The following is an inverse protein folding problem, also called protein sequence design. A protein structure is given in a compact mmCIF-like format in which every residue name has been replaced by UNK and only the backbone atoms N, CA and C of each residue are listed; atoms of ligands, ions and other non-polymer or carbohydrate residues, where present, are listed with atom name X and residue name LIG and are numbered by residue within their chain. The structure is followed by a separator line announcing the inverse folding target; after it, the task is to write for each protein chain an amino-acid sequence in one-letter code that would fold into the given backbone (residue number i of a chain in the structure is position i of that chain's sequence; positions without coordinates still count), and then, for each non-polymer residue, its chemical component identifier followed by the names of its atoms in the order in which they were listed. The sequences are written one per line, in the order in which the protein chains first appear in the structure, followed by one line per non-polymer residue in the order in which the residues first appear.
data_IF_814070786068
#
_entry.id   IF_814070786068
#
_cell.length_a   1.000
_cell.length_b   1.000
_cell.length_c   1.000
_cell.angle_alpha   90.00
_cell.angle_beta   90.00
_cell.angle_gamma   90.00
#
_symmetry.space_group_name_H-M   'P 1'
#
loop_
_entity.id
_entity.type
_entity.pdbx_description
1 polymer ?
#
# COMPACT_ATOMS: atom_id res chain seq x y z
N UNK A 1 -28.61 13.96 -16.35
CA UNK A 1 -27.81 13.77 -16.19
C UNK A 1 -26.97 13.46 -14.84
N UNK A 2 -25.94 12.54 -14.97
CA UNK A 2 -26.29 11.93 -13.92
C UNK A 2 -24.78 12.48 -13.96
N UNK A 3 -24.35 12.96 -12.59
CA UNK A 3 -22.92 13.00 -12.24
C UNK A 3 -22.38 12.03 -11.82
N UNK A 4 -21.63 11.59 -11.97
CA UNK A 4 -21.30 10.22 -11.96
C UNK A 4 -19.92 10.86 -10.53
N UNK A 5 -20.51 11.04 -9.26
CA UNK A 5 -19.64 11.31 -8.32
C UNK A 5 -18.51 10.16 -8.02
N UNK A 6 -17.00 9.97 -8.40
CA UNK A 6 -16.13 9.09 -8.17
C UNK A 6 -16.39 8.94 -6.29
N UNK A 7 -16.96 7.69 -6.33
CA UNK A 7 -16.82 7.26 -4.88
C UNK A 7 -15.24 7.64 -4.45
N UNK A 8 -14.79 8.48 -3.42
CA UNK A 8 -13.59 8.22 -2.79
C UNK A 8 -13.43 7.00 -1.77
N UNK A 9 -12.68 6.48 -2.58
CA UNK A 9 -12.33 4.91 -2.21
C UNK A 9 -10.88 5.05 -0.93
N UNK A 10 -11.27 4.54 0.16
CA UNK A 10 -10.30 4.37 1.27
C UNK A 10 -9.41 3.31 1.11
N UNK A 11 -8.00 3.78 0.90
CA UNK A 11 -7.06 2.89 0.64
C UNK A 11 -6.20 2.83 1.46
N UNK A 12 -5.80 1.49 2.42
CA UNK A 12 -4.41 1.75 3.02
C UNK A 12 -3.52 0.95 2.27
N UNK A 13 -2.63 2.21 2.71
CA UNK A 13 -0.56 1.44 1.85
C UNK A 13 -0.20 0.77 2.95
N UNK A 14 0.07 -0.51 2.86
CA UNK A 14 0.74 -1.20 3.61
C UNK A 14 2.42 -1.49 3.75
N UNK A 15 2.62 -0.46 4.29
CA UNK A 15 4.50 0.10 3.83
C UNK A 15 4.85 1.30 3.58
N UNK A 16 5.45 1.81 4.43
CA UNK A 16 6.13 3.21 3.86
C UNK A 16 7.76 2.96 3.17
N UNK A 17 7.71 2.26 2.21
CA UNK A 17 8.85 2.26 1.30
C UNK A 17 8.55 2.75 0.07
N UNK A 18 9.76 2.86 -1.13
CA UNK A 18 9.82 3.61 -2.51
C UNK A 18 8.26 2.87 -3.28
N UNK A 19 7.74 2.00 -3.07
CA UNK A 19 6.62 1.60 -4.37
C UNK A 19 5.29 2.54 -3.17
N UNK A 20 5.60 2.14 -2.02
CA UNK A 20 4.35 2.64 -1.09
C UNK A 20 4.16 3.73 -0.94
N UNK A 21 5.28 4.69 -0.84
CA UNK A 21 5.04 6.08 -0.93
C UNK A 21 4.69 6.45 -2.45
N UNK A 22 4.95 6.09 -3.80
CA UNK A 22 4.57 6.28 -5.04
C UNK A 22 3.16 6.04 -4.94
N UNK A 23 3.15 4.95 -4.61
CA UNK A 23 1.32 4.88 -4.74
C UNK A 23 0.51 5.31 -3.92
N UNK A 24 0.71 5.35 -3.12
CA UNK A 24 0.41 6.55 -1.84
C UNK A 24 0.28 8.09 -1.80
N UNK A 25 1.10 8.64 -2.84
CA UNK A 25 1.35 10.15 -3.25
C UNK A 25 0.23 10.51 -4.59
N UNK A 26 0.42 9.19 -5.49
CA UNK A 26 -0.60 9.35 -6.28
C UNK A 26 -2.05 8.88 -6.24
N UNK A 27 -2.34 8.09 -5.66
CA UNK A 27 -3.85 8.14 -5.30
C UNK A 27 -4.36 8.90 -4.48
N UNK A 28 -3.78 9.86 -3.50
CA UNK A 28 -3.92 10.87 -2.74
C UNK A 28 -4.15 11.97 -3.70
N UNK A 29 -3.05 12.43 -4.34
CA UNK A 29 -2.83 13.30 -5.70
C UNK A 29 -4.86 13.35 -6.24
N UNK A 30 -5.19 12.19 -6.87
CA UNK A 30 -6.31 11.98 -7.33
C UNK A 30 -7.32 12.06 -6.43
N UNK A 31 -7.45 12.39 -5.11
CA UNK A 31 -8.54 12.23 -4.60
C UNK A 31 -9.00 11.83 -3.45
N UNK A 32 -8.19 9.92 -3.83
CA UNK A 32 -8.78 8.93 -2.99
C UNK A 32 -8.49 9.59 -1.60
N UNK A 33 -8.90 8.39 -0.72
CA UNK A 33 -9.06 8.35 1.08
C UNK A 33 -7.69 7.81 1.66
N UNK A 34 -6.43 8.34 1.37
CA UNK A 34 -5.44 7.43 1.43
C UNK A 34 -4.79 7.31 3.27
N UNK A 35 -4.29 6.01 3.63
CA UNK A 35 -3.91 6.02 4.77
C UNK A 35 -2.32 5.74 4.79
N UNK A 36 -1.41 5.90 4.95
CA UNK A 36 -0.22 5.05 4.85
C UNK A 36 0.59 4.11 6.40
N UNK A 37 0.19 2.84 6.30
CA UNK A 37 0.06 1.66 7.40
C UNK A 37 1.74 1.69 7.65
N UNK A 38 2.71 2.33 8.27
CA UNK A 38 4.00 2.17 8.38
C UNK A 38 4.88 1.22 9.50
N UNK A 39 5.38 1.12 9.70
CA UNK A 39 6.51 -0.16 10.89
C UNK A 39 6.37 0.59 11.82
N UNK A 40 7.00 1.93 11.67
CA UNK A 40 7.68 2.88 12.65
C UNK A 40 6.89 4.00 12.75
N UNK A 41 6.22 4.38 14.26
CA UNK A 41 5.38 5.80 14.41
C UNK A 41 6.18 7.03 14.30
N UNK A 42 7.40 6.88 14.15
CA UNK A 42 8.61 8.49 13.62
C UNK A 42 8.24 8.20 11.93
N UNK A 43 7.76 7.27 11.39
CA UNK A 43 7.80 7.54 9.93
C UNK A 43 6.20 8.14 9.51
N UNK A 44 5.54 7.23 10.28
CA UNK A 44 3.99 7.88 10.45
C UNK A 44 3.66 8.97 11.20
N UNK A 45 4.47 9.81 11.76
CA UNK A 45 4.44 10.95 12.43
C UNK A 45 4.67 11.68 11.61
N UNK A 46 5.85 11.79 10.81
CA UNK A 46 6.27 13.04 9.61
C UNK A 46 5.31 12.84 8.33
N UNK A 47 4.90 11.56 8.03
CA UNK A 47 4.00 11.47 7.19
C UNK A 47 2.64 12.34 7.06
N UNK A 48 2.23 12.19 8.27
CA UNK A 48 0.48 12.85 8.80
C UNK A 48 1.18 14.18 8.80
N UNK A 49 2.02 14.61 9.34
CA UNK A 49 2.55 16.53 9.35
C UNK A 49 2.54 16.59 8.22
N UNK A 50 3.77 16.39 7.46
CA UNK A 50 4.58 16.53 6.05
C UNK A 50 3.75 16.23 5.06
N UNK A 51 2.54 14.90 4.96
CA UNK A 51 2.21 14.61 3.54
C UNK A 51 3.46 13.38 2.91
N UNK A 52 3.35 13.63 1.77
CA UNK A 52 4.30 12.51 0.86
C UNK A 52 4.83 13.41 0.03
N UNK A 53 5.74 13.48 -0.10
CA UNK A 53 6.85 14.39 -1.22
C UNK A 53 7.34 13.62 -2.73
N UNK A 54 6.67 13.67 -4.09
CA UNK A 54 6.46 13.09 -5.02
C UNK A 54 7.54 13.83 -6.12
N UNK A 55 8.79 13.28 -5.99
CA UNK A 55 9.58 14.04 -7.00
C UNK A 55 9.37 13.31 -8.71
N UNK A 56 9.79 13.91 -9.70
CA UNK A 56 10.31 13.21 -10.79
C UNK A 56 11.71 12.61 -11.01
N UNK A 57 11.98 12.13 -11.84
CA UNK A 57 12.94 11.21 -12.09
C UNK A 57 14.34 11.87 -12.06
N UNK A 58 13.74 13.34 -12.41
CA UNK A 58 15.28 14.09 -12.14
C UNK A 58 15.02 15.07 -11.34
N UNK A 59 14.05 14.81 -11.03
CA UNK A 59 14.00 15.90 -9.34
C UNK A 59 13.57 17.44 -10.03
N UNK A 60 13.41 17.53 -11.05
CA UNK A 60 13.29 19.15 -11.82
C UNK A 60 11.63 19.39 -11.17
N UNK A 61 10.62 18.64 -10.77
CA UNK A 61 9.15 18.86 -10.45
C UNK A 61 9.21 17.98 -9.33
N UNK A 62 8.11 18.77 -8.07
CA UNK A 62 7.84 18.07 -6.61
C UNK A 62 6.52 18.47 -6.84
N UNK A 63 5.67 17.40 -6.14
CA UNK A 63 4.28 17.41 -5.72
C UNK A 63 4.26 17.11 -4.08
N UNK A 64 4.07 17.86 -2.98
CA UNK A 64 3.58 17.51 -2.04
C UNK A 64 1.85 17.42 -2.06
N UNK A 65 1.90 15.96 -0.99
CA UNK A 65 0.59 15.49 -1.09
C UNK A 65 0.07 14.72 0.22
N UNK A 66 -0.75 15.30 1.05
CA UNK A 66 -1.47 15.73 2.27
C UNK A 66 -2.09 13.82 2.10
N UNK A 67 -2.11 13.19 3.32
CA UNK A 67 -2.55 11.87 3.58
C UNK A 67 -2.77 11.49 5.32
N UNK A 68 -3.31 10.71 5.72
CA UNK A 68 -3.19 9.96 6.87
C UNK A 68 -2.60 8.75 6.98
N UNK A 69 -1.48 8.68 7.77
CA UNK A 69 -0.66 7.73 8.52
C UNK A 69 -0.44 7.61 9.46
N UNK A 70 -0.27 5.79 9.73
CA UNK A 70 -0.02 5.25 11.22
C UNK A 70 0.46 4.33 11.07
N UNK A 71 1.25 3.74 12.44
CA UNK A 71 1.74 2.55 12.09
C UNK A 71 0.78 1.60 12.20
N UNK A 72 1.23 -0.23 11.35
CA UNK A 72 0.43 -1.07 11.08
C UNK A 72 -0.28 -1.18 12.17
N UNK A 73 0.36 -1.51 13.42
CA UNK A 73 -0.67 -1.75 14.81
C UNK A 73 -1.89 -0.82 15.54
N UNK A 74 -1.69 0.23 14.51
CA UNK A 74 -2.71 1.50 15.58
C UNK A 74 -4.02 0.96 15.13
N UNK A 75 -5.11 0.77 16.02
CA UNK A 75 -6.46 0.54 15.50
C UNK A 75 -7.60 1.58 15.62
N UNK A 76 -6.81 2.74 15.84
CA UNK A 76 -7.79 4.12 15.51
C UNK A 76 -8.26 4.30 14.33
N UNK A 77 -7.55 3.85 13.32
CA UNK A 77 -7.79 4.11 12.08
C UNK A 77 -8.54 3.46 11.60
N UNK A 78 -10.18 4.07 10.54
CA UNK A 78 -11.12 3.60 10.22
C UNK A 78 -10.33 2.50 9.44
N UNK A 79 -10.93 1.61 9.04
CA UNK A 79 -10.81 0.29 8.10
C UNK A 79 -10.71 0.67 6.62
N UNK A 80 -9.72 0.56 5.66
CA UNK A 80 -9.81 0.26 4.45
C UNK A 80 -11.67 -0.61 3.89
N UNK A 81 -11.30 0.14 2.30
CA UNK A 81 -11.92 -0.94 1.58
C UNK A 81 -11.08 -1.97 0.82
N UNK A 82 -9.72 -1.23 0.35
CA UNK A 82 -8.62 -1.64 0.03
C UNK A 82 -7.77 -1.71 0.27
N UNK A 83 -6.36 -2.67 0.48
CA UNK A 83 -5.05 -2.92 1.29
C UNK A 83 -4.16 -3.04 0.38
N UNK A 84 -2.98 -2.01 0.05
CA UNK A 84 -1.85 -2.13 -0.76
C UNK A 84 -0.89 -2.46 -0.15
N UNK A 85 -0.09 -3.96 -0.14
CA UNK A 85 0.75 -4.68 0.48
C UNK A 85 2.26 -4.36 -0.72
N UNK A 86 2.41 -3.33 0.23
CA UNK A 86 3.68 -2.50 -0.43
C UNK A 86 5.63 -3.37 0.73
N UNK A 87 5.31 -3.83 1.29
CA UNK A 87 6.60 -4.60 2.24
C UNK A 87 7.37 -5.04 1.03
N UNK A 88 8.72 -5.69 1.44
CA UNK A 88 9.21 -6.84 0.76
C UNK A 88 8.52 -8.15 1.52
N UNK A 89 8.45 -9.71 0.51
CA UNK A 89 8.14 -10.90 1.14
C UNK A 89 9.43 -10.91 3.09
N UNK A 90 10.19 -10.81 3.45
CA UNK A 90 10.80 -10.70 4.12
C UNK A 90 10.52 -10.44 5.15
N UNK A 91 9.70 -9.87 5.39
CA UNK A 91 8.72 -8.84 6.45
C UNK A 91 7.04 -9.07 7.11
N UNK A 92 6.92 -10.30 6.19
CA UNK A 92 5.59 -11.54 6.37
C UNK A 92 5.54 -12.13 7.41
N UNK A 93 6.46 -12.00 8.74
CA UNK A 93 6.11 -12.62 9.73
C UNK A 93 5.23 -12.95 10.79
N UNK A 94 4.94 -13.68 11.15
CA UNK A 94 3.76 -14.17 12.10
C UNK A 94 2.80 -12.82 12.75
N UNK A 95 3.61 -12.32 13.85
CA UNK A 95 3.43 -10.67 13.99
C UNK A 95 2.81 -9.72 12.99
N UNK A 96 3.59 -9.73 12.05
CA UNK A 96 3.28 -8.71 10.92
C UNK A 96 2.05 -8.84 10.70
N UNK A 97 1.42 -10.54 10.51
CA UNK A 97 0.71 -10.84 9.92
C UNK A 97 -0.84 -10.84 10.66
N UNK A 98 -0.47 -10.61 11.77
CA UNK A 98 -1.47 -10.74 12.87
C UNK A 98 -1.95 -9.32 12.77
N UNK A 99 -0.88 -8.37 12.80
CA UNK A 99 -1.30 -6.46 12.66
C UNK A 99 -2.18 -6.36 11.16
N UNK A 100 -1.79 -7.01 10.44
CA UNK A 100 -2.16 -6.88 9.09
C UNK A 100 -3.74 -7.44 8.78
N UNK A 101 -3.82 -8.68 9.59
CA UNK A 101 -5.52 -9.44 9.84
C UNK A 101 -6.20 -8.28 10.91
N UNK A 102 -5.93 -7.64 11.72
CA UNK A 102 -6.48 -6.62 12.27
C UNK A 102 -6.44 -5.47 11.28
N UNK A 103 -5.68 -4.67 10.65
CA UNK A 103 -5.78 -3.84 9.84
C UNK A 103 -6.21 -4.01 8.37
N UNK A 104 -6.59 -4.99 7.99
CA UNK A 104 -7.63 -5.09 6.95
C UNK A 104 -8.74 -6.17 6.93
N UNK A 105 -9.56 -5.84 7.37
CA UNK A 105 -10.95 -6.81 7.91
C UNK A 105 -11.77 -7.68 7.20
N UNK A 106 -12.24 -8.62 7.09
CA UNK A 106 -13.07 -9.20 6.19
C UNK A 106 -13.74 -8.66 5.36
N UNK A 107 -14.20 -9.24 3.91
CA UNK A 107 -14.93 -8.54 3.11
C UNK A 107 -13.82 -7.19 2.46
N UNK A 108 -13.17 -6.55 3.02
CA UNK A 108 -12.40 -6.10 2.31
C UNK A 108 -10.95 -6.55 0.90
N UNK A 109 -10.55 -6.00 0.41
CA UNK A 109 -9.10 -6.29 -1.00
C UNK A 109 -8.19 -6.66 0.08
N UNK A 110 -7.34 -7.16 -0.68
CA UNK A 110 -5.75 -6.34 -0.13
C UNK A 110 -4.93 -7.18 -1.80
N UNK A 111 -4.23 -6.45 -2.14
CA UNK A 111 -3.63 -6.80 -3.18
C UNK A 111 -2.06 -6.53 -2.88
N UNK A 112 -1.07 -7.66 -3.27
CA UNK A 112 0.22 -7.67 -2.44
C UNK A 112 1.00 -7.22 -3.73
N UNK A 113 2.23 -6.19 -3.67
CA UNK A 113 3.27 -6.16 -4.38
C UNK A 113 4.47 -6.69 -4.36
N UNK A 114 4.52 -7.95 -3.62
CA UNK A 114 5.50 -8.44 -3.42
C UNK A 114 6.15 -8.73 -4.37
N UNK A 115 7.70 -8.84 -4.65
CA UNK A 115 8.04 -10.06 -5.40
C UNK A 115 8.07 -11.23 -5.26
N UNK A 116 8.24 -12.32 -6.04
CA UNK A 116 8.30 -13.77 -5.26
C UNK A 116 6.74 -14.83 -5.96
N UNK A 117 7.24 -16.01 -5.50
CA UNK A 117 5.70 -16.79 -5.52
C UNK A 117 5.68 -17.34 -3.90
N UNK A 118 4.21 -17.92 -3.60
CA UNK A 118 4.07 -18.38 -2.21
C UNK A 118 3.48 -17.39 -1.44
N UNK A 119 3.98 -16.28 -1.21
CA UNK A 119 2.98 -15.24 -0.40
C UNK A 119 1.84 -15.10 -0.71
N UNK A 120 1.08 -15.28 -1.75
CA UNK A 120 -0.24 -15.25 -1.51
C UNK A 120 -1.30 -16.43 -1.30
N UNK A 121 -0.65 -17.16 -1.27
CA UNK A 121 -1.05 -18.32 -0.57
C UNK A 121 -1.16 -18.41 0.98
N UNK A 122 0.41 -17.59 1.54
CA UNK A 122 0.21 -17.54 2.89
C UNK A 122 -0.85 -16.40 3.56
N UNK A 123 -1.13 -15.40 2.61
CA UNK A 123 -1.93 -14.41 2.85
C UNK A 123 -3.34 -14.86 3.07
N UNK A 124 -3.82 -15.60 1.95
CA UNK A 124 -5.18 -16.14 1.63
C UNK A 124 -5.59 -16.75 3.52
N UNK A 125 -4.57 -18.23 3.60
CA UNK A 125 -4.34 -18.81 4.41
C UNK A 125 -4.57 -18.02 5.98
N UNK A 126 -3.88 -16.91 6.14
CA UNK A 126 -3.90 -16.49 7.47
C UNK A 126 -5.34 -15.39 7.44
N UNK A 127 -5.32 -14.81 6.41
CA UNK A 127 -6.47 -13.52 5.69
C UNK A 127 -7.76 -14.22 5.39
N UNK A 128 -8.84 -14.95 5.64
CA UNK A 128 -9.44 -15.60 5.66
C UNK A 128 -10.74 -14.48 5.22
N UNK A 129 -11.54 -14.37 4.28
CA UNK A 129 -12.63 -13.48 4.11
C UNK A 129 -11.81 -12.46 3.28
N UNK A 130 -10.92 -12.56 2.60
CA UNK A 130 -10.40 -11.34 2.03
C UNK A 130 -10.19 -11.77 0.72
N UNK A 131 -10.13 -10.40 -0.17
CA UNK A 131 -10.15 -11.09 -1.65
C UNK A 131 -8.88 -10.57 -2.06
N UNK A 132 -7.72 -11.31 -2.41
CA UNK A 132 -6.35 -11.68 -2.80
C UNK A 132 -6.14 -11.43 -3.96
N UNK A 133 -5.19 -10.47 -4.18
CA UNK A 133 -4.93 -9.99 -5.38
C UNK A 133 -3.60 -9.70 -5.57
N UNK A 134 -2.72 -10.29 -6.50
CA UNK A 134 -1.31 -9.86 -7.00
C UNK A 134 -1.24 -8.74 -7.82
N UNK A 135 0.00 -7.80 -7.50
CA UNK A 135 0.07 -6.87 -8.42
C UNK A 135 1.68 -7.31 -8.74
N UNK A 136 2.27 -6.73 -10.06
CA UNK A 136 3.13 -6.61 -10.75
C UNK A 136 3.09 -5.03 -11.21
N UNK A 137 4.46 -4.60 -10.54
CA UNK A 137 4.83 -3.10 -11.16
C UNK A 137 6.07 -3.50 -11.57
N UNK A 138 6.41 -2.45 -12.87
CA UNK A 138 7.70 -1.82 -13.36
C UNK A 138 7.68 -1.02 -13.12
N UNK A 139 7.29 0.18 -12.61
CA UNK A 139 7.26 1.49 -11.62
C UNK A 139 9.00 1.40 -10.97
N UNK A 140 9.50 2.23 -11.87
CA UNK A 140 10.60 2.61 -10.65
C UNK A 140 10.60 3.46 -9.83
N UNK A 141 11.12 3.40 -8.23
CA UNK A 141 10.50 4.38 -7.39
C UNK A 141 12.26 4.35 -6.17
N UNK A 142 12.67 5.45 -6.04
CA UNK A 142 13.80 5.20 -4.88
C UNK A 142 13.35 6.61 -3.89
N UNK A 143 13.42 5.96 -2.54
CA UNK A 143 12.72 6.50 -1.47
C UNK A 143 14.04 7.48 -0.70
N UNK A 144 13.93 8.59 -0.76
CA UNK A 144 15.00 9.81 -0.54
C UNK A 144 14.90 9.06 0.93
N UNK A 145 14.22 9.57 1.97
CA UNK A 145 13.80 9.85 3.28
C UNK A 145 12.51 9.32 3.83
N UNK A 146 12.08 9.66 4.79
CA UNK A 146 10.70 8.90 5.50
C UNK A 146 9.76 9.39 4.86
N UNK A 147 9.58 10.36 4.09
CA UNK A 147 8.22 11.01 3.75
C UNK A 147 8.53 11.54 1.72
N UNK A 148 9.35 11.21 1.21
CA UNK A 148 9.89 11.96 -0.08
C UNK A 148 10.26 10.69 -0.68
N UNK A 149 9.73 10.17 -1.97
CA UNK A 149 9.95 9.27 -3.06
C UNK A 149 10.20 9.93 -4.22
N UNK A 150 11.37 9.52 -5.21
CA UNK A 150 11.59 10.08 -6.89
C UNK A 150 11.25 8.78 -7.24
N UNK A 151 10.23 9.13 -7.84
CA UNK A 151 9.34 8.49 -9.45
C UNK A 151 10.62 8.36 -10.68
N UNK A 152 11.61 7.57 -10.10
CA UNK A 152 12.88 7.15 -11.36
C UNK A 152 12.70 6.86 -12.39
N UNK A 153 11.36 6.02 -13.13
CA UNK A 153 11.13 5.49 -14.22
C UNK A 153 9.81 5.14 -14.73
N UNK A 154 8.99 5.29 -15.44
CA UNK A 154 7.56 4.86 -15.50
C UNK A 154 7.42 3.41 -16.00
N UNK A 155 6.53 2.97 -15.59
CA UNK A 155 6.12 1.89 -15.84
C UNK A 155 4.74 1.22 -15.78
N UNK A 156 4.46 0.21 -15.91
CA UNK A 156 3.47 -0.38 -15.62
C UNK A 156 3.12 -0.90 -14.63
N UNK A 157 1.45 -1.13 -13.80
CA UNK A 157 1.35 -2.26 -12.62
C UNK A 157 0.39 -2.68 -13.22
N UNK A 158 0.24 -4.18 -13.43
CA UNK A 158 -0.55 -4.79 -13.91
C UNK A 158 -1.01 -5.71 -12.09
N UNK A 159 -2.64 -5.78 -12.28
CA UNK A 159 -2.87 -6.74 -10.80
C UNK A 159 -4.41 -7.54 -11.43
N UNK A 160 -4.21 -9.13 -10.98
CA UNK A 160 -4.82 -9.91 -11.20
C UNK A 160 -5.41 -10.57 -9.66
N UNK A 161 -6.54 -11.49 -9.80
CA UNK A 161 -7.03 -12.39 -9.05
C UNK A 161 -5.81 -13.07 -8.29
N UNK A 162 -4.87 -12.92 -7.39
CA UNK A 162 -4.06 -14.26 -6.88
C UNK A 162 -3.91 -15.49 -7.49
N UNK A 163 -3.23 -15.98 -7.90
CA UNK A 163 -3.11 -17.68 -8.39
C UNK A 163 -3.21 -18.00 -6.81
N UNK A 164 -4.19 -19.55 -6.77
CA UNK A 164 -3.28 -19.64 -5.58
C UNK A 164 -3.21 -21.33 -6.03
N UNK A 165 -2.10 -21.40 -5.30
CA UNK A 165 -1.59 -23.00 -5.78
C UNK A 165 -2.04 -23.74 -4.53
N UNK A 166 -2.73 -24.67 -4.89
CA UNK A 166 -3.16 -25.73 -3.90
C UNK A 166 -2.09 -26.60 -3.90
N UNK A 167 -1.44 -26.30 -2.24
CA UNK A 167 -0.14 -26.99 -2.00
C UNK A 167 -0.38 -28.71 -2.44
N UNK A 168 0.13 -29.08 -3.20
CA UNK A 168 0.69 -30.28 -3.47
C UNK A 168 0.73 -31.24 -1.72
N UNK A 169 -0.28 -32.06 -1.56
CA UNK A 169 -0.30 -33.16 -0.38
C UNK A 169 1.05 -33.61 -0.29
#
# INVERSE_FOLDING_TARGET
MNEGGSAVASVHIIGGGAIGLLLAGRLAASGNRVCVRTRTRAQADALAKNGVLLQSALGDTEMRVGLEAAPLGDRSTAPPVCGLLAVKQTALTPAFLDQLDAAVPPGASLTAFCNGIGHTDLLAARLPGRRIYAAVTTEASLRIDATTVRHTGRGDIRLGRAPLFEGGR
#
